data_IF_699457383428
#
_entry.id   IF_699457383428
#
_cell.length_a   1.000
_cell.length_b   1.000
_cell.length_c   1.000
_cell.angle_alpha   90.00
_cell.angle_beta   90.00
_cell.angle_gamma   90.00
#
_symmetry.space_group_name_H-M   'P 1'
#
loop_
_entity.id
_entity.type
_entity.pdbx_description
1 polymer ?
#
# COMPACT_ATOMS: atom_id res chain seq x y z
N UNK A 1 -6.92 13.14 14.36
CA UNK A 1 -6.96 12.22 13.10
C UNK A 1 -8.42 12.71 12.50
N UNK A 2 -8.13 12.55 11.25
CA UNK A 2 -8.91 13.28 10.38
C UNK A 2 -9.65 12.05 8.74
N UNK A 3 -10.53 11.67 9.20
CA UNK A 3 -11.44 11.11 8.00
C UNK A 3 -12.63 11.93 7.43
N UNK A 4 -12.13 11.97 6.01
CA UNK A 4 -13.23 12.73 4.90
C UNK A 4 -13.91 11.91 4.77
N UNK A 5 -15.61 12.16 4.68
CA UNK A 5 -16.83 11.55 4.90
C UNK A 5 -17.62 12.44 3.34
N UNK A 6 -18.32 11.62 2.47
CA UNK A 6 -19.61 12.23 1.34
C UNK A 6 -20.45 11.34 1.96
N UNK A 7 -21.68 12.25 2.58
CA UNK A 7 -22.97 11.97 2.52
C UNK A 7 -23.39 11.41 1.31
N UNK A 8 -23.98 9.95 1.10
CA UNK A 8 -24.60 9.35 0.47
C UNK A 8 -25.93 9.16 0.21
N UNK A 9 -26.51 9.15 1.40
CA UNK A 9 -27.81 9.47 1.73
C UNK A 9 -28.13 10.42 3.40
N UNK A 10 -29.80 10.48 3.03
CA UNK A 10 -30.08 10.86 4.48
C UNK A 10 -32.15 9.80 4.31
N UNK A 11 -32.51 9.43 5.56
CA UNK A 11 -33.49 9.19 6.03
C UNK A 11 -34.10 9.34 7.12
N UNK A 12 -35.08 10.14 7.09
CA UNK A 12 -35.83 10.67 8.45
C UNK A 12 -36.87 9.70 8.33
N UNK A 13 -36.85 9.55 9.84
CA UNK A 13 -37.63 8.82 10.44
C UNK A 13 -38.49 9.88 11.47
N UNK A 14 -39.95 9.74 10.96
CA UNK A 14 -40.90 10.57 11.89
C UNK A 14 -41.30 9.74 12.96
N UNK A 15 -41.07 8.79 13.54
CA UNK A 15 -41.87 7.72 14.50
C UNK A 15 -41.22 7.65 16.01
N UNK A 16 -39.81 7.84 15.37
CA UNK A 16 -38.34 8.07 16.57
C UNK A 16 -38.09 9.80 16.52
N UNK A 17 -38.41 10.94 15.11
CA UNK A 17 -37.69 12.02 15.36
C UNK A 17 -36.46 11.94 14.69
N UNK A 18 -35.40 11.15 14.14
CA UNK A 18 -34.38 10.72 13.73
C UNK A 18 -33.73 10.85 12.25
N UNK A 19 -32.97 10.95 12.14
CA UNK A 19 -32.11 11.34 10.78
C UNK A 19 -31.28 10.07 10.53
N UNK A 20 -31.44 9.14 9.88
CA UNK A 20 -30.43 8.45 9.81
C UNK A 20 -29.56 8.93 8.22
N UNK A 21 -28.02 9.33 7.97
CA UNK A 21 -27.32 9.86 7.25
C UNK A 21 -26.00 8.52 6.79
N UNK A 22 -26.41 8.39 5.84
CA UNK A 22 -25.29 7.23 5.42
C UNK A 22 -24.13 8.09 4.90
N UNK A 23 -22.67 7.65 5.34
CA UNK A 23 -22.05 8.05 4.49
C UNK A 23 -20.73 7.02 3.60
N UNK A 24 -19.91 7.50 2.70
CA UNK A 24 -18.71 6.85 1.91
C UNK A 24 -17.78 7.53 3.01
N UNK A 25 -16.39 6.91 2.88
CA UNK A 25 -15.68 7.82 2.80
C UNK A 25 -15.29 8.38 1.33
N UNK A 26 -14.52 9.69 1.56
CA UNK A 26 -14.45 10.27 0.29
C UNK A 26 -13.30 9.52 -0.68
N UNK A 27 -12.28 8.81 -0.48
CA UNK A 27 -11.46 8.41 -0.98
C UNK A 27 -12.04 7.09 -1.93
N UNK A 28 -13.49 6.73 -1.54
CA UNK A 28 -14.21 5.77 -1.58
C UNK A 28 -14.72 6.21 -3.10
N UNK A 29 -15.18 7.52 -3.22
CA UNK A 29 -15.96 8.00 -4.68
C UNK A 29 -15.06 8.33 -5.59
N UNK A 30 -14.06 7.50 -5.97
CA UNK A 30 -13.22 7.03 -6.96
C UNK A 30 -13.61 5.83 -7.39
N UNK A 31 -14.44 5.03 -7.36
CA UNK A 31 -14.32 3.66 -7.27
C UNK A 31 -15.98 2.88 -8.46
N UNK A 32 -15.89 2.42 -9.36
CA UNK A 32 -15.11 1.54 -9.50
C UNK A 32 -14.07 2.68 -10.23
N UNK A 33 -12.70 2.34 -10.69
CA UNK A 33 -11.91 2.41 -11.79
C UNK A 33 -11.41 1.74 -12.59
N UNK A 34 -11.37 2.17 -13.58
CA UNK A 34 -10.77 1.19 -14.90
C UNK A 34 -9.20 0.91 -15.01
N UNK A 35 -9.22 -0.34 -14.97
CA UNK A 35 -7.85 -1.23 -14.97
C UNK A 35 -7.57 -1.46 -15.83
N UNK A 36 -5.90 -0.63 -16.28
CA UNK A 36 -4.99 -1.32 -17.36
C UNK A 36 -4.66 -2.58 -17.54
N UNK A 37 -4.62 -3.06 -16.49
CA UNK A 37 -4.14 -4.55 -16.30
C UNK A 37 -4.90 -4.89 -14.91
N UNK A 38 -5.27 -6.36 -15.14
CA UNK A 38 -5.94 -6.96 -13.94
C UNK A 38 -4.76 -6.22 -12.31
N UNK A 39 -5.29 -6.42 -10.71
CA UNK A 39 -4.65 -6.68 -10.27
C UNK A 39 -3.65 -7.17 -10.15
N UNK A 40 -2.02 -6.69 -9.79
CA UNK A 40 -0.90 -8.29 -9.32
C UNK A 40 -0.94 -9.16 -8.50
N UNK A 41 -0.58 -10.42 -8.48
CA UNK A 41 -0.58 -12.02 -7.99
C UNK A 41 -1.94 -11.83 -7.22
N UNK A 42 -2.89 -11.40 -7.63
CA UNK A 42 -4.39 -11.84 -7.14
C UNK A 42 -4.74 -13.44 -7.25
N UNK A 43 -3.93 -14.45 -8.47
CA UNK A 43 -4.44 -15.73 -7.92
C UNK A 43 -3.76 -16.41 -6.80
N UNK A 44 -3.06 -15.54 -6.11
CA UNK A 44 -2.48 -15.91 -4.83
C UNK A 44 -3.80 -15.57 -3.37
N UNK A 45 -4.79 -14.85 -4.21
CA UNK A 45 -5.66 -14.55 -3.16
C UNK A 45 -6.83 -14.91 -2.77
N UNK A 46 -7.37 -14.93 -1.71
CA UNK A 46 -8.28 -16.03 -0.88
C UNK A 46 -9.39 -14.67 -1.21
N UNK A 47 -9.24 -13.38 -0.94
CA UNK A 47 -10.18 -12.52 -1.62
C UNK A 47 -10.00 -12.00 -2.49
N UNK A 48 -9.76 -12.18 -3.72
CA UNK A 48 -9.39 -11.05 -5.03
C UNK A 48 -10.22 -9.82 -5.09
N UNK A 49 -11.24 -9.61 -4.12
CA UNK A 49 -11.92 -8.15 -3.89
C UNK A 49 -10.77 -7.05 -3.28
N UNK A 50 -10.08 -7.57 -2.40
CA UNK A 50 -9.08 -6.83 -1.43
C UNK A 50 -8.45 -6.23 -2.72
N UNK A 51 -7.83 -7.13 -3.21
CA UNK A 51 -6.73 -6.75 -4.47
C UNK A 51 -6.98 -5.94 -5.54
N UNK A 52 -8.13 -5.66 -6.02
CA UNK A 52 -8.85 -5.12 -6.73
C UNK A 52 -9.15 -3.70 -6.10
N UNK A 53 -9.94 -3.36 -4.59
CA UNK A 53 -10.14 -2.32 -4.44
C UNK A 53 -8.57 -1.58 -3.69
N UNK A 54 -7.65 -2.27 -3.72
CA UNK A 54 -5.77 -1.35 -3.66
C UNK A 54 -6.17 -1.33 -4.67
N UNK A 55 -5.89 -2.16 -5.75
CA UNK A 55 -5.67 -1.96 -7.38
C UNK A 55 -5.83 -0.57 -8.00
N UNK A 56 -7.05 -0.58 -7.86
CA UNK A 56 -8.08 0.56 -8.27
C UNK A 56 -8.08 2.24 -7.55
N UNK A 57 -6.84 2.28 -6.34
CA UNK A 57 -6.69 3.69 -6.01
C UNK A 57 -5.15 3.68 -6.69
N UNK A 58 -4.18 2.60 -6.78
CA UNK A 58 -3.26 2.74 -7.17
C UNK A 58 -2.99 3.35 -8.48
N UNK A 59 -4.15 2.48 -9.37
CA UNK A 59 -4.35 2.82 -10.51
C UNK A 59 -4.73 4.47 -10.91
N UNK A 60 -5.83 4.82 -9.90
CA UNK A 60 -6.16 6.12 -10.20
C UNK A 60 -5.19 7.25 -10.10
N UNK A 61 -4.19 6.59 -8.79
CA UNK A 61 -3.27 7.81 -8.60
C UNK A 61 -2.18 7.61 -9.29
N UNK A 62 -1.51 6.53 -9.67
CA UNK A 62 -0.19 6.58 -10.70
C UNK A 62 -0.24 6.10 -11.91
N UNK A 63 -1.54 5.72 -12.39
CA UNK A 63 -1.84 5.54 -14.04
C UNK A 63 -0.47 4.41 -14.07
N UNK A 64 0.28 3.57 -13.89
CA UNK A 64 1.33 3.04 -14.00
C UNK A 64 0.74 2.09 -15.45
N UNK A 65 1.52 2.24 -16.22
CA UNK A 65 1.93 1.21 -17.42
C UNK A 65 1.77 -0.38 -17.06
N UNK A 66 1.50 -1.23 -17.93
CA UNK A 66 1.25 -2.79 -17.94
C UNK A 66 2.54 -3.16 -17.67
N UNK A 67 3.25 -3.53 -16.59
CA UNK A 67 4.33 -4.17 -16.20
C UNK A 67 4.93 -5.42 -17.00
N UNK A 68 3.75 -6.14 -17.83
CA UNK A 68 4.10 -7.41 -18.76
C UNK A 68 4.85 -6.41 -19.93
N UNK A 69 4.67 -5.53 -20.29
CA UNK A 69 5.30 -4.93 -21.79
C UNK A 69 6.65 -4.41 -21.07
N UNK A 70 7.07 -4.54 -20.63
CA UNK A 70 8.54 -4.11 -20.04
C UNK A 70 9.30 -4.89 -20.48
N UNK A 71 10.27 -4.20 -21.03
CA UNK A 71 11.27 -5.23 -22.44
C UNK A 71 12.33 -6.15 -20.77
N UNK A 72 12.44 -7.58 -22.07
CA UNK A 72 13.56 -8.35 -21.50
C UNK A 72 15.00 -8.05 -21.16
N UNK A 73 15.50 -7.89 -20.01
CA UNK A 73 16.81 -7.64 -19.66
C UNK A 73 17.49 -8.76 -19.43
N UNK A 74 17.07 -10.34 -19.17
CA UNK A 74 17.55 -11.53 -18.36
C UNK A 74 19.12 -11.34 -19.00
N UNK A 75 19.13 -10.92 -20.19
CA UNK A 75 20.99 -11.57 -20.87
C UNK A 75 21.92 -10.38 -20.50
N UNK A 76 21.62 -9.39 -19.83
CA UNK A 76 22.36 -8.21 -19.49
C UNK A 76 22.39 -8.91 -17.70
N UNK A 77 21.94 -9.52 -17.26
CA UNK A 77 22.03 -9.85 -15.57
C UNK A 77 22.86 -10.49 -15.16
N UNK A 78 23.86 -10.34 -14.29
CA UNK A 78 24.41 -11.19 -14.00
C UNK A 78 23.60 -12.17 -12.81
N UNK A 79 24.25 -13.18 -12.75
CA UNK A 79 23.91 -14.97 -11.93
C UNK A 79 22.86 -14.07 -10.66
N UNK A 80 23.94 -13.29 -9.84
CA UNK A 80 23.31 -12.65 -8.61
C UNK A 80 22.62 -11.59 -8.58
N UNK A 81 22.35 -11.16 -9.59
CA UNK A 81 21.23 -10.12 -9.75
C UNK A 81 20.24 -10.68 -10.38
N UNK A 82 20.03 -11.65 -10.70
CA UNK A 82 18.96 -12.59 -11.41
C UNK A 82 18.28 -12.90 -10.26
N UNK A 83 19.20 -14.13 -9.11
CA UNK A 83 19.28 -14.24 -8.47
C UNK A 83 18.30 -12.99 -7.07
N UNK A 84 18.39 -12.51 -7.37
CA UNK A 84 17.90 -11.30 -6.18
C UNK A 84 16.87 -10.81 -7.10
N UNK A 85 16.32 -10.77 -7.96
CA UNK A 85 15.28 -9.95 -8.69
C UNK A 85 14.27 -11.91 -8.46
N UNK A 86 14.54 -12.84 -8.69
CA UNK A 86 13.81 -13.90 -8.46
C UNK A 86 13.29 -14.37 -7.04
N UNK A 87 14.21 -13.62 -5.80
CA UNK A 87 13.57 -13.82 -4.55
C UNK A 87 13.41 -12.46 -4.12
N UNK A 88 12.94 -11.31 -4.85
CA UNK A 88 12.05 -10.44 -4.39
C UNK A 88 10.86 -10.82 -5.07
N UNK A 89 10.74 -11.58 -6.33
CA UNK A 89 9.48 -11.91 -6.87
C UNK A 89 8.42 -13.05 -5.91
N UNK A 90 9.65 -14.01 -5.51
CA UNK A 90 8.81 -15.10 -4.91
C UNK A 90 8.39 -14.74 -3.40
N UNK A 91 8.91 -13.53 -3.14
CA UNK A 91 8.80 -12.95 -1.48
C UNK A 91 7.45 -12.15 -1.86
N UNK A 92 7.18 -11.80 -3.16
CA UNK A 92 6.36 -10.57 -3.32
C UNK A 92 4.74 -12.09 -3.14
N UNK A 93 4.73 -13.00 -3.87
CA UNK A 93 4.25 -14.07 -3.86
C UNK A 93 4.06 -14.78 -2.77
N UNK A 94 4.63 -15.13 -1.98
CA UNK A 94 4.62 -15.73 -0.41
C UNK A 94 3.19 -14.48 0.27
N UNK A 95 4.06 -12.98 0.32
CA UNK A 95 3.17 -12.23 0.52
C UNK A 95 1.59 -12.01 0.28
N UNK A 96 1.20 -12.72 -1.09
CA UNK A 96 0.16 -12.11 -1.37
C UNK A 96 -0.61 -13.33 -0.72
N UNK A 97 -0.14 -14.35 -0.69
CA UNK A 97 -0.78 -15.33 -0.10
C UNK A 97 -1.56 -15.26 1.49
N UNK A 98 -0.77 -13.60 2.15
CA UNK A 98 -0.80 -13.87 3.61
C UNK A 98 -2.51 -13.60 3.70
N UNK A 99 -2.58 -14.04 5.06
CA UNK A 99 -4.28 -13.67 5.48
C UNK A 99 -4.40 -11.97 5.71
N UNK A 100 -3.26 -11.39 5.99
CA UNK A 100 -3.50 -9.85 6.48
C UNK A 100 -3.82 -9.17 5.34
N UNK A 101 -3.35 -9.52 4.30
CA UNK A 101 -3.58 -8.96 3.24
C UNK A 101 -5.30 -9.39 2.21
N UNK A 102 -5.60 -10.16 2.72
CA UNK A 102 -6.65 -10.97 2.43
C UNK A 102 -7.85 -11.04 3.00
N UNK A 103 -8.01 -10.78 4.26
CA UNK A 103 -9.14 -10.59 4.97
C UNK A 103 -9.99 -9.16 4.91
N UNK A 104 -11.18 -9.01 4.81
CA UNK A 104 -11.93 -7.82 5.13
C UNK A 104 -11.76 -6.97 6.08
N UNK A 105 -10.83 -6.44 6.42
CA UNK A 105 -11.11 -5.57 7.90
C UNK A 105 -11.34 -4.73 7.93
N UNK A 106 -11.97 -4.07 8.70
CA UNK A 106 -12.77 -2.69 9.58
C UNK A 106 -12.96 -2.18 10.11
N UNK A 107 -12.17 -0.73 10.48
CA UNK A 107 -12.60 -0.15 11.64
C UNK A 107 -13.42 0.50 11.67
N UNK A 108 -14.11 0.13 13.03
CA UNK A 108 -15.92 0.00 13.22
C UNK A 108 -15.59 1.27 14.17
N UNK A 109 -15.92 2.63 14.16
CA UNK A 109 -16.21 3.94 15.25
C UNK A 109 -17.57 3.97 15.52
N UNK A 110 -17.86 3.92 16.64
CA UNK A 110 -19.29 4.26 17.21
C UNK A 110 -19.34 5.13 18.35
N UNK A 111 -20.54 6.31 18.34
CA UNK A 111 -20.57 7.07 19.30
C UNK A 111 -21.88 6.76 20.21
N UNK A 112 -22.15 6.86 21.10
CA UNK A 112 -23.02 6.75 21.89
C UNK A 112 -23.21 8.32 22.65
N UNK A 113 -23.50 9.04 22.02
CA UNK A 113 -24.08 10.51 22.69
C UNK A 113 -22.96 11.41 22.75
N UNK A 114 -22.29 12.29 21.85
CA UNK A 114 -21.15 13.28 22.37
C UNK A 114 -19.77 12.66 22.67
N UNK A 115 -19.53 12.54 23.56
CA UNK A 115 -17.98 11.94 24.43
C UNK A 115 -17.59 10.72 24.63
N UNK A 116 -18.61 9.73 24.07
CA UNK A 116 -18.51 8.51 24.15
C UNK A 116 -18.28 7.64 23.01
N UNK A 117 -16.75 7.93 22.61
CA UNK A 117 -16.41 6.91 21.30
C UNK A 117 -15.53 5.97 21.78
N UNK A 118 -16.00 4.47 21.00
CA UNK A 118 -15.71 3.17 20.81
C UNK A 118 -15.15 3.00 19.67
N UNK A 119 -14.41 2.37 19.42
CA UNK A 119 -13.63 2.12 18.23
C UNK A 119 -12.90 0.58 19.19
N UNK A 120 -14.06 -0.39 17.72
CA UNK A 120 -13.26 -1.57 17.54
C UNK A 120 -13.16 -1.47 16.34
N UNK A 121 -11.59 -2.17 16.40
CA UNK A 121 -10.91 -2.78 15.23
C UNK A 121 -11.09 -4.61 15.50
N UNK A 122 -11.10 -5.14 14.10
CA UNK A 122 -10.63 -6.28 13.59
C UNK A 122 -9.50 -6.11 13.14
N UNK A 123 -8.44 -6.42 14.09
CA UNK A 123 -6.82 -6.93 13.98
C UNK A 123 -6.18 -7.75 13.70
N UNK A 124 -5.13 -8.25 13.19
CA UNK A 124 -4.95 -9.63 12.50
C UNK A 124 -4.04 -9.82 14.11
N UNK A 125 -3.91 -11.20 14.64
CA UNK A 125 -3.24 -12.04 15.83
C UNK A 125 -1.71 -11.23 15.35
N UNK A 126 -1.23 -10.82 16.69
CA UNK A 126 0.04 -10.56 16.92
C UNK A 126 1.42 -11.14 15.79
N UNK A 127 1.13 -12.81 16.01
CA UNK A 127 1.92 -13.33 15.13
C UNK A 127 1.68 -13.39 13.75
N UNK A 128 0.25 -13.16 13.48
CA UNK A 128 -0.04 -13.11 12.05
C UNK A 128 0.77 -11.63 11.50
N UNK A 129 0.61 -10.40 12.32
CA UNK A 129 0.92 -9.26 11.78
C UNK A 129 2.74 -9.29 12.23
N UNK A 130 3.38 -9.91 13.31
CA UNK A 130 4.74 -10.34 13.09
C UNK A 130 4.84 -10.87 11.81
N UNK A 131 4.62 -11.81 11.33
CA UNK A 131 4.77 -12.86 10.07
C UNK A 131 4.47 -11.87 8.65
N UNK A 132 4.04 -10.87 8.55
CA UNK A 132 3.41 -9.79 7.48
C UNK A 132 4.85 -8.94 7.55
N UNK A 133 4.92 -8.13 8.44
CA UNK A 133 5.99 -7.34 9.44
C UNK A 133 7.42 -7.77 8.43
N UNK A 134 7.49 -9.23 9.11
CA UNK A 134 8.74 -9.53 8.95
C UNK A 134 9.07 -9.50 7.14
N UNK A 135 8.24 -10.23 6.49
CA UNK A 135 8.23 -10.33 4.92
C UNK A 135 8.04 -9.33 4.35
N UNK A 136 7.13 -8.13 4.83
CA UNK A 136 7.14 -6.90 4.36
C UNK A 136 8.43 -6.23 4.43
N UNK A 137 9.15 -6.53 5.40
CA UNK A 137 10.65 -5.76 5.46
C UNK A 137 11.88 -6.36 4.60
N UNK A 138 11.76 -7.56 4.49
CA UNK A 138 12.32 -7.72 3.00
C UNK A 138 11.95 -7.17 1.78
N UNK A 139 11.14 -6.75 1.53
CA UNK A 139 10.67 -6.25 0.40
C UNK A 139 10.74 -4.44 0.53
N UNK A 140 10.60 -4.05 1.67
CA UNK A 140 10.22 -2.57 2.23
C UNK A 140 12.04 -2.10 2.29
N UNK A 141 12.59 -2.72 3.25
CA UNK A 141 14.20 -2.07 3.43
C UNK A 141 15.17 -1.77 2.60
N UNK A 142 15.73 -0.85 2.70
CA UNK A 142 17.01 -1.03 1.35
C UNK A 142 18.24 -1.59 1.75
N UNK A 143 18.08 -2.41 2.88
CA UNK A 143 19.56 -3.15 3.56
C UNK A 143 19.09 -4.62 2.97
N UNK A 144 17.56 -4.79 2.65
CA UNK A 144 17.94 -6.44 2.34
C UNK A 144 17.81 -6.54 0.50
N UNK A 145 18.51 -7.71 0.67
CA UNK A 145 18.77 -8.01 -0.95
C UNK A 145 17.88 -8.08 -1.97
N UNK A 146 16.40 -8.72 -1.19
CA UNK A 146 15.12 -9.29 -1.78
C UNK A 146 14.70 -7.68 -1.64
N UNK A 147 15.14 -6.65 -1.57
CA UNK A 147 13.99 -5.29 -1.78
C UNK A 147 13.82 -4.59 -2.99
N UNK A 148 12.91 -3.72 -2.97
CA UNK A 148 12.57 -2.62 -4.23
C UNK A 148 13.84 -2.04 -4.63
N UNK A 149 14.71 -1.35 -3.56
CA UNK A 149 15.55 -0.48 -3.92
C UNK A 149 16.79 -1.28 -4.60
N UNK A 150 17.11 -2.45 -3.99
CA UNK A 150 17.68 -3.60 -4.79
C UNK A 150 18.07 -4.03 -6.46
N UNK A 151 16.28 -4.17 -6.49
CA UNK A 151 15.82 -4.94 -7.69
C UNK A 151 15.38 -3.52 -8.40
N UNK A 152 15.14 -2.62 -8.52
CA UNK A 152 15.08 -1.09 -9.23
C UNK A 152 16.01 -0.78 -9.36
N UNK A 153 17.69 -1.14 -8.76
CA UNK A 153 18.98 -0.34 -8.89
C UNK A 153 19.72 -1.50 -10.13
N UNK A 154 19.18 -2.92 -9.89
CA UNK A 154 20.10 -3.51 -10.46
C UNK A 154 18.89 -3.49 -12.38
N UNK A 155 17.60 -3.29 -12.19
CA UNK A 155 16.93 -3.05 -13.57
C UNK A 155 17.43 -1.73 -14.27
N UNK A 156 17.29 -0.56 -13.65
CA UNK A 156 18.15 0.87 -14.04
C UNK A 156 19.47 1.09 -14.51
N UNK A 157 20.24 -0.16 -13.80
CA UNK A 157 21.74 -0.20 -14.47
C UNK A 157 21.86 -0.73 -15.59
N UNK A 158 20.85 -2.19 -15.96
CA UNK A 158 20.99 -2.96 -16.76
C UNK A 158 20.10 -1.35 -18.01
N UNK A 159 19.31 -1.33 -17.80
CA UNK A 159 18.70 -0.76 -18.31
C UNK A 159 19.77 0.25 -19.09
N UNK A 160 20.56 0.72 -18.67
CA UNK A 160 21.68 1.96 -19.36
C UNK A 160 22.75 1.22 -19.96
N UNK A 161 22.36 -0.07 -20.48
CA UNK A 161 23.30 -0.87 -20.97
C UNK A 161 22.95 -0.86 -22.58
N UNK A 162 21.03 -0.84 -22.76
CA UNK A 162 20.52 -0.41 -24.23
C UNK A 162 21.11 0.42 -24.88
N UNK A 163 20.27 0.37 -26.12
CA UNK A 163 20.41 1.60 -27.35
C UNK A 163 19.69 2.66 -26.58
N UNK A 164 20.04 3.69 -27.19
CA UNK A 164 19.63 5.17 -26.38
C UNK A 164 18.02 5.53 -26.02
N UNK A 165 17.26 5.19 -27.35
CA UNK A 165 16.17 5.29 -27.26
C UNK A 165 15.61 4.17 -26.31
N UNK A 166 15.55 2.74 -26.25
CA UNK A 166 15.17 2.06 -25.54
C UNK A 166 15.70 2.18 -23.62
N UNK A 167 16.76 2.30 -23.78
CA UNK A 167 17.17 3.00 -22.81
C UNK A 167 16.29 4.09 -21.75
N UNK A 168 15.93 4.88 -22.66
CA UNK A 168 14.98 6.09 -22.24
C UNK A 168 13.84 5.91 -21.79
N UNK A 169 13.37 4.67 -22.64
CA UNK A 169 11.86 4.74 -22.68
C UNK A 169 11.56 3.33 -21.21
N UNK A 170 12.75 2.54 -21.13
CA UNK A 170 13.18 1.72 -20.04
C UNK A 170 12.69 2.54 -18.56
N UNK A 171 14.09 3.45 -18.48
CA UNK A 171 13.95 4.60 -17.69
C UNK A 171 12.38 4.63 -17.07
N UNK A 172 12.14 5.28 -18.17
CA UNK A 172 10.65 6.43 -17.88
C UNK A 172 9.75 5.36 -16.84
N UNK A 173 9.95 4.13 -17.16
CA UNK A 173 8.74 2.90 -16.73
C UNK A 173 9.60 2.74 -15.47
N UNK A 174 10.69 2.57 -14.94
CA UNK A 174 11.37 2.46 -14.03
C UNK A 174 10.72 3.39 -13.15
N UNK A 175 10.92 4.56 -13.27
CA UNK A 175 11.01 5.76 -12.75
C UNK A 175 9.91 5.93 -11.87
N UNK A 176 8.54 5.60 -13.07
CA UNK A 176 7.13 5.81 -12.56
C UNK A 176 6.87 4.76 -11.33
N UNK A 177 7.63 3.88 -11.09
CA UNK A 177 7.32 2.94 -10.54
C UNK A 177 8.22 3.63 -8.71
N UNK A 178 9.23 4.05 -9.29
CA UNK A 178 10.13 5.06 -8.05
C UNK A 178 9.30 6.11 -7.49
N UNK A 179 8.99 6.66 -8.47
CA UNK A 179 8.00 7.79 -7.96
C UNK A 179 6.85 7.52 -7.06
N UNK A 180 6.24 6.59 -7.65
CA UNK A 180 5.06 6.16 -7.11
C UNK A 180 5.17 5.18 -5.53
N UNK A 181 6.40 4.52 -5.62
CA UNK A 181 6.99 4.44 -3.77
C UNK A 181 6.80 5.04 -2.83
N UNK A 182 7.81 6.80 -3.58
CA UNK A 182 8.30 7.54 -2.78
C UNK A 182 7.06 8.42 -2.54
N UNK A 183 5.79 8.10 -3.50
CA UNK A 183 4.70 9.34 -2.71
C UNK A 183 4.04 8.25 -1.73
N UNK A 184 3.88 6.95 -1.88
CA UNK A 184 3.52 6.00 -0.78
C UNK A 184 4.04 5.95 0.26
N UNK A 185 5.46 6.10 0.52
CA UNK A 185 6.32 6.51 1.57
C UNK A 185 5.59 7.53 2.49
N UNK A 186 5.23 9.33 1.48
CA UNK A 186 5.15 10.18 2.39
C UNK A 186 3.45 10.18 2.58
N UNK A 187 2.88 9.66 2.08
CA UNK A 187 1.68 9.87 2.46
C UNK A 187 0.94 8.49 2.12
N UNK A 188 -0.07 8.48 3.26
CA UNK A 188 -1.87 7.43 2.99
C UNK A 188 -2.16 7.47 1.57
N UNK A 189 -2.67 6.75 0.63
CA UNK A 189 -2.76 6.52 0.01
C UNK A 189 -4.21 7.77 -0.34
N UNK A 190 -5.16 7.11 0.72
CA UNK A 190 -6.51 7.88 1.42
C UNK A 190 -6.08 9.77 0.93
N UNK A 191 -5.22 9.78 1.81
CA UNK A 191 -4.84 11.25 1.35
C UNK A 191 -4.15 11.71 -0.03
N UNK A 192 -3.51 10.78 -0.35
CA UNK A 192 -3.28 11.51 -1.91
C UNK A 192 -4.35 11.58 -2.64
N UNK A 193 -5.77 10.87 -2.55
CA UNK A 193 -6.62 10.52 -3.19
C UNK A 193 -7.38 11.64 -2.92
N UNK A 194 -7.68 12.20 -1.81
CA UNK A 194 -8.22 13.62 -1.02
C UNK A 194 -7.56 14.70 -2.05
N UNK A 195 -6.32 14.70 -1.68
CA UNK A 195 -5.89 15.61 -2.29
C UNK A 195 -6.03 15.79 -3.89
N UNK A 196 -5.99 14.80 -4.47
CA UNK A 196 -6.40 14.75 -6.04
C UNK A 196 -7.76 15.00 -6.15
N UNK A 197 -8.62 14.78 -5.73
CA UNK A 197 -10.11 14.94 -5.56
C UNK A 197 -10.16 16.40 -4.96
N UNK A 198 -9.94 17.20 -3.81
CA UNK A 198 -9.83 18.43 -4.19
C UNK A 198 -8.99 19.27 -4.05
N UNK A 199 -8.50 19.36 -5.61
CA UNK A 199 -7.39 20.21 -5.93
C UNK A 199 -7.71 21.31 -6.08
N UNK A 200 -8.85 21.93 -6.02
CA UNK A 200 -9.12 22.95 -6.08
C UNK A 200 -9.61 23.92 -4.72
N UNK A 201 -9.50 22.95 -3.13
CA UNK A 201 -9.85 23.55 -2.14
C UNK A 201 -8.78 24.45 -1.65
N UNK A 202 -9.16 24.93 -0.50
CA UNK A 202 -8.51 25.58 0.26
C UNK A 202 -7.16 24.73 1.14
N UNK A 203 -6.25 24.84 1.35
CA UNK A 203 -4.52 24.54 2.23
C UNK A 203 -5.30 23.68 2.99
N UNK A 204 -5.98 23.86 3.92
CA UNK A 204 -6.71 23.66 4.99
C UNK A 204 -7.95 22.85 4.72
N UNK A 205 -8.34 21.98 3.85
CA UNK A 205 -9.39 21.33 4.04
C UNK A 205 -8.81 19.52 4.38
N UNK A 206 -10.13 19.41 5.02
CA UNK A 206 -9.36 17.83 5.79
C UNK A 206 -9.05 17.10 4.59
N UNK A 207 -8.33 16.14 4.81
CA UNK A 207 -8.05 15.16 4.40
C UNK A 207 -7.35 13.71 5.18
N UNK A 208 -8.67 12.62 4.56
CA UNK A 208 -8.25 11.25 5.57
C UNK A 208 -6.81 11.26 5.86
N UNK A 209 -6.39 10.36 6.70
CA UNK A 209 -5.24 10.04 7.51
C UNK A 209 -4.11 11.55 7.31
N UNK A 210 -4.59 12.99 7.24
CA UNK A 210 -4.06 14.13 7.59
C UNK A 210 -2.67 13.70 8.47
N UNK A 211 -1.82 14.32 8.06
CA UNK A 211 -0.26 13.67 9.17
C UNK A 211 0.08 12.90 9.08
N UNK A 212 -0.26 11.61 9.05
CA UNK A 212 0.35 10.17 8.52
C UNK A 212 1.67 10.32 7.59
N UNK A 213 2.85 9.83 8.13
CA UNK A 213 3.72 9.72 7.31
C UNK A 213 3.94 7.85 7.47
N UNK A 214 3.79 6.95 6.15
CA UNK A 214 4.50 5.99 6.25
C UNK A 214 5.17 5.41 6.57
N UNK A 215 6.26 6.01 5.69
CA UNK A 215 7.70 5.31 6.18
C UNK A 215 8.07 5.37 7.65
N UNK A 216 7.74 6.17 8.70
CA UNK A 216 8.32 6.91 9.54
C UNK A 216 7.48 5.63 10.55
N UNK A 217 6.14 5.74 10.15
CA UNK A 217 5.13 4.91 10.86
C UNK A 217 5.12 3.55 11.29
N UNK A 218 5.82 3.09 9.40
CA UNK A 218 5.68 1.41 9.46
C UNK A 218 7.50 1.38 10.80
N UNK A 219 8.16 2.09 10.22
CA UNK A 219 9.87 2.14 11.01
C UNK A 219 9.13 2.24 12.45
N UNK A 220 8.04 2.86 13.47
CA UNK A 220 7.98 2.86 14.68
C UNK A 220 7.35 2.02 15.42
N UNK A 221 6.62 1.25 13.81
CA UNK A 221 5.96 -0.07 14.86
C UNK A 221 7.16 -1.03 14.51
N UNK A 222 7.45 -1.42 13.45
CA UNK A 222 8.82 -2.46 13.30
C UNK A 222 9.75 -2.29 14.57
N UNK A 223 10.61 -1.32 14.63
CA UNK A 223 11.62 -0.79 15.69
C UNK A 223 11.40 -0.54 16.85
N UNK A 224 9.78 -0.26 17.33
CA UNK A 224 9.45 0.23 18.53
C UNK A 224 9.05 -1.63 19.57
N UNK A 225 8.62 -2.39 18.94
CA UNK A 225 8.16 -3.37 19.19
C UNK A 225 7.81 -4.52 18.43
N UNK A 226 7.66 -4.48 17.02
CA UNK A 226 7.49 -5.66 16.22
C UNK A 226 8.42 -7.02 16.30
N UNK A 227 9.25 -6.22 15.60
CA UNK A 227 10.29 -6.67 15.04
C UNK A 227 11.52 -6.99 15.85
N UNK A 228 12.17 -5.59 16.61
CA UNK A 228 13.30 -5.10 17.46
C UNK A 228 12.79 -4.08 18.62
N UNK A 229 12.77 -4.34 19.41
CA UNK A 229 12.83 -3.79 20.61
C UNK A 229 14.05 -2.88 21.03
N UNK A 230 13.74 -1.53 20.02
CA UNK A 230 15.14 -0.85 19.68
C UNK A 230 14.44 0.67 20.71
N UNK A 231 15.33 1.98 19.47
CA UNK A 231 15.18 3.07 19.60
C UNK A 231 14.30 4.38 19.85
N UNK A 232 12.79 3.08 18.97
CA UNK A 232 11.34 4.17 18.74
C UNK A 232 10.54 3.68 20.06
N UNK A 233 11.35 2.85 20.81
CA UNK A 233 9.70 2.62 22.36
C UNK A 233 8.93 3.47 22.23
N UNK A 234 9.85 5.11 22.94
CA UNK A 234 9.36 5.39 23.96
C UNK A 234 7.99 6.54 22.87
N UNK A 235 8.58 6.58 21.27
CA UNK A 235 7.51 7.03 20.13
C UNK A 235 6.81 6.24 19.93
N UNK A 236 6.81 4.75 20.44
CA UNK A 236 5.45 3.73 19.37
C UNK A 236 4.32 3.99 21.81
N UNK A 237 5.37 4.15 22.30
CA UNK A 237 4.55 4.34 23.58
C UNK A 237 3.73 5.86 23.76
N UNK A 238 4.23 6.89 22.95
CA UNK A 238 3.18 8.14 22.90
C UNK A 238 2.28 8.19 21.61
N UNK A 239 2.76 7.04 20.76
CA UNK A 239 1.55 6.92 19.37
C UNK A 239 0.75 6.13 20.25
N UNK A 240 0.69 5.62 21.40
CA UNK A 240 -0.47 4.53 21.57
C UNK A 240 -0.80 4.75 23.09
N UNK A 241 -0.45 6.16 23.27
CA UNK A 241 -0.72 6.08 24.70
C UNK A 241 -2.34 6.13 25.08
N UNK A 242 -3.42 6.37 24.03
CA UNK A 242 -4.74 5.94 24.41
C UNK A 242 -5.09 4.77 23.47
N UNK A 243 -6.02 4.64 24.34
CA UNK A 243 -6.97 3.18 23.39
C UNK A 243 -7.51 3.68 21.63
N UNK A 244 -7.59 4.58 21.33
CA UNK A 244 -8.11 5.36 20.21
C UNK A 244 -6.96 5.69 19.48
N UNK A 245 -6.04 5.83 20.09
CA UNK A 245 -4.60 6.41 19.10
C UNK A 245 -4.19 4.89 18.95
N UNK A 246 -3.83 4.00 19.73
CA UNK A 246 -3.57 2.77 18.99
C UNK A 246 -4.57 2.32 17.97
N UNK A 247 -5.83 2.08 18.29
CA UNK A 247 -6.55 1.43 17.28
C UNK A 247 -6.40 2.45 15.83
N UNK A 248 -6.39 3.76 15.94
CA UNK A 248 -5.65 4.70 14.79
C UNK A 248 -4.24 4.44 13.67
N UNK A 249 -3.57 4.27 14.71
CA UNK A 249 -2.25 4.12 13.87
C UNK A 249 -1.84 2.64 14.11
N UNK A 250 -2.31 1.46 14.67
CA UNK A 250 -2.13 0.68 14.04
C UNK A 250 -3.01 0.02 12.94
N UNK A 251 -4.16 0.54 12.91
CA UNK A 251 -4.60 0.85 11.47
C UNK A 251 -4.16 1.11 10.00
N UNK A 252 -3.74 2.61 10.59
CA UNK A 252 -3.03 3.61 9.76
C UNK A 252 -1.54 2.65 8.78
N UNK A 253 -1.10 2.19 9.64
CA UNK A 253 0.38 0.90 9.42
C UNK A 253 -0.21 0.06 8.75
N UNK A 254 -1.20 -0.69 8.78
CA UNK A 254 -1.46 -1.69 8.18
C UNK A 254 -2.05 -1.61 7.30
N UNK A 255 -2.83 -0.56 6.95
CA UNK A 255 -3.27 0.03 5.68
C UNK A 255 -2.12 0.89 4.91
N UNK A 256 -0.97 1.22 5.42
CA UNK A 256 0.13 1.46 4.38
C UNK A 256 0.92 0.53 4.30
N UNK A 257 1.58 -0.32 5.20
CA UNK A 257 1.98 -1.34 4.39
C UNK A 257 0.99 -2.34 3.14
N UNK A 258 0.08 -2.80 3.54
CA UNK A 258 -1.14 -3.56 2.52
C UNK A 258 -0.57 -2.81 1.52
N UNK A 259 -1.00 -1.46 1.03
CA UNK A 259 -0.63 -0.62 0.24
C UNK A 259 0.40 -0.51 -0.86
N UNK A 260 1.71 -0.42 -0.03
CA UNK A 260 3.24 -0.80 -0.27
C UNK A 260 3.18 -1.94 -0.92
N UNK A 261 2.53 -2.91 -0.33
CA UNK A 261 2.27 -4.32 -0.88
C UNK A 261 2.35 -4.62 -2.46
N UNK A 262 1.04 -4.06 -2.03
CA UNK A 262 0.27 -4.01 -3.69
C UNK A 262 0.72 -3.03 -4.82
N UNK A 263 1.90 -2.12 -4.47
CA UNK A 263 2.58 -1.66 -5.58
C UNK A 263 4.12 -2.31 -5.62
N UNK A 264 4.18 -3.46 -4.73
CA UNK A 264 5.20 -4.24 -4.96
C UNK A 264 4.90 -5.14 -5.47
N UNK A 265 3.61 -5.97 -5.83
CA UNK A 265 3.45 -7.05 -6.56
C UNK A 265 3.17 -6.55 -7.88
N UNK A 266 2.99 -5.52 -8.49
CA UNK A 266 3.07 -4.98 -9.35
C UNK A 266 4.56 -4.70 -10.05
N UNK A 267 5.59 -4.35 -9.47
CA UNK A 267 6.60 -4.41 -9.56
C UNK A 267 7.37 -5.62 -9.86
N UNK A 268 6.76 -6.66 -9.09
CA UNK A 268 7.22 -8.27 -9.44
C UNK A 268 7.09 -8.62 -10.48
N UNK A 269 5.78 -8.47 -11.17
CA UNK A 269 5.50 -8.68 -12.65
C UNK A 269 6.84 -8.05 -13.77
N UNK A 270 6.75 -6.42 -13.17
CA UNK A 270 8.03 -5.87 -13.69
C UNK A 270 8.90 -6.67 -13.55
N UNK A 271 9.83 -7.15 -12.91
CA UNK A 271 10.71 -8.06 -12.23
C UNK A 271 10.92 -9.09 -12.88
N UNK A 272 9.59 -9.59 -13.05
CA UNK A 272 9.36 -11.44 -13.86
C UNK A 272 9.29 -10.97 -15.49
N UNK A 273 9.10 -10.03 -16.02
CA UNK A 273 9.19 -9.23 -17.71
C UNK A 273 10.42 -9.32 -17.60
N UNK A 274 11.09 -8.35 -17.00
CA UNK A 274 12.91 -8.47 -17.29
C UNK A 274 13.27 -9.26 -17.33
N UNK A 275 12.85 -10.22 -16.26
CA UNK A 275 13.84 -11.57 -16.38
C UNK A 275 13.50 -12.49 -17.79
N UNK A 276 12.48 -12.42 -18.44
CA UNK A 276 11.98 -13.02 -19.86
C UNK A 276 10.86 -14.35 -19.04
N UNK A 277 10.23 -14.21 -17.92
CA UNK A 277 9.55 -14.85 -17.49
C UNK A 277 8.13 -14.49 -17.92
N UNK A 278 7.48 -15.31 -18.01
CA UNK A 278 5.82 -15.64 -18.05
C UNK A 278 5.54 -14.64 -17.32
N UNK A 279 4.24 -13.99 -17.20
CA UNK A 279 3.13 -13.14 -16.46
C UNK A 279 3.09 -14.55 -14.84
N UNK A 280 3.64 -13.93 -14.39
CA UNK A 280 3.72 -14.80 -12.82
C UNK A 280 2.28 -15.65 -12.33
N UNK A 281 1.19 -15.52 -13.00
CA UNK A 281 0.60 -16.39 -13.35
C UNK A 281 0.14 -17.61 -14.90
N UNK A 282 0.44 -18.62 -14.25
CA UNK A 282 -0.14 -19.52 -14.53
C UNK A 282 -0.80 -20.20 -14.23
#
# INVERSE_FOLDING_TARGET
MCFVHKIVGTQRDYSTNSVLVRFNRLEDTIRPVELKFPAPLQEYATDPKGFLYHWESLTYLFSLDDPTYFPVLGSHLSDDETKAAQRFIQTCQNLASYSVLNDSRSLKITSKGGDNWTVTSDFPSHEAFTGFSVTFRQLHNDGEDASFSKVYRVLNKVAGQLDEDEAKSTREVLNAWRDARKSLMKKMVATLVCERLQAGAPATAPKSFQGIVPDELIRTFNYGDSLHWGDDREKLANLLDDEYNENFHKHACLTAMTQLSHLYFGFAELAAAALGDARVSS
#
